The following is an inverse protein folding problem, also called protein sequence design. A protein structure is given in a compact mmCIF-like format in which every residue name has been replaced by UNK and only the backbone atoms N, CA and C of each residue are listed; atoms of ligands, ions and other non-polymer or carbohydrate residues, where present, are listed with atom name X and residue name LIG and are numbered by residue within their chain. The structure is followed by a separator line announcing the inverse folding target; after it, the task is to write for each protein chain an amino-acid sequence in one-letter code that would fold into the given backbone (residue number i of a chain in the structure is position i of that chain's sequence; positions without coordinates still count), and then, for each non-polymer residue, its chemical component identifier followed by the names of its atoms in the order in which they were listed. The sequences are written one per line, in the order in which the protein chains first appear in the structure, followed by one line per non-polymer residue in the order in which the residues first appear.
data_IF_190665128031
#
_entry.id   IF_190665128031
#
_cell.length_a   1.000
_cell.length_b   1.000
_cell.length_c   1.000
_cell.angle_alpha   90.00
_cell.angle_beta   90.00
_cell.angle_gamma   90.00
#
_symmetry.space_group_name_H-M   'P 1'
#
loop_
_entity.id
_entity.type
_entity.pdbx_description
1 polymer ?
#
# COMPACT_ATOMS: atom_id res chain seq x y z
N UNK A 1 -5.15 7.23 -28.62
CA UNK A 1 -5.94 8.18 -27.49
C UNK A 1 -5.81 6.86 -26.14
N UNK A 2 -4.67 6.36 -25.67
CA UNK A 2 -4.37 4.85 -24.82
C UNK A 2 -3.97 5.80 -23.83
N UNK A 3 -3.55 6.65 -23.88
CA UNK A 3 -2.44 7.40 -22.37
C UNK A 3 -3.17 8.13 -21.57
N UNK A 4 -4.54 8.54 -22.16
CA UNK A 4 -5.85 9.19 -21.58
C UNK A 4 -6.73 8.34 -20.69
N UNK A 5 -7.33 7.11 -21.25
CA UNK A 5 -7.85 5.81 -21.03
C UNK A 5 -6.87 5.44 -19.49
N UNK A 6 -5.68 5.01 -20.17
CA UNK A 6 -4.90 4.31 -19.21
C UNK A 6 -4.76 5.63 -17.65
N UNK A 7 -4.74 6.84 -17.68
CA UNK A 7 -4.42 8.23 -16.94
C UNK A 7 -6.15 7.47 -15.97
N UNK A 8 -7.29 7.78 -16.56
CA UNK A 8 -8.41 7.84 -15.95
C UNK A 8 -8.76 6.26 -15.15
N UNK A 9 -8.10 5.14 -15.95
CA UNK A 9 -7.99 3.91 -15.51
C UNK A 9 -7.55 3.92 -13.92
N UNK A 10 -6.33 4.79 -13.83
CA UNK A 10 -5.69 4.96 -12.70
C UNK A 10 -5.97 6.01 -10.95
N UNK A 11 -6.73 7.07 -11.69
CA UNK A 11 -7.18 7.77 -10.66
C UNK A 11 -8.28 6.96 -9.77
N UNK A 12 -9.30 6.28 -10.43
CA UNK A 12 -10.06 5.85 -10.29
C UNK A 12 -10.28 4.76 -9.72
N UNK A 13 -9.64 3.93 -9.64
CA UNK A 13 -8.79 2.07 -8.88
C UNK A 13 -8.12 3.00 -8.31
N UNK A 14 -7.33 3.88 -7.42
CA UNK A 14 -7.03 4.47 -6.60
C UNK A 14 -7.96 5.38 -5.08
N UNK A 15 -8.84 5.96 -6.27
CA UNK A 15 -10.01 6.21 -5.29
C UNK A 15 -10.83 5.25 -4.74
N UNK A 16 -11.17 4.35 -5.11
CA UNK A 16 -11.80 3.01 -4.87
C UNK A 16 -11.04 2.18 -3.71
N UNK A 17 -9.38 2.05 -3.78
CA UNK A 17 -8.69 1.46 -3.37
C UNK A 17 -9.09 2.24 -1.69
N UNK A 18 -8.52 3.45 -1.71
CA UNK A 18 -8.81 4.42 -1.19
C UNK A 18 -10.45 4.81 -0.06
N UNK A 19 -11.19 4.37 -1.43
CA UNK A 19 -12.62 4.26 -0.42
C UNK A 19 -12.57 3.05 0.26
N UNK A 20 -12.07 1.72 -0.33
CA UNK A 20 -12.35 0.60 0.68
C UNK A 20 -11.16 0.72 2.10
N UNK A 21 -10.21 1.26 1.73
CA UNK A 21 -9.22 1.29 2.91
C UNK A 21 -10.01 2.38 4.10
N UNK A 22 -10.53 3.51 3.60
CA UNK A 22 -11.29 4.55 4.62
C UNK A 22 -12.62 3.57 5.30
N UNK A 23 -13.11 2.78 4.55
CA UNK A 23 -14.68 1.98 4.67
C UNK A 23 -13.93 1.10 6.14
N UNK A 24 -12.75 0.74 6.37
CA UNK A 24 -12.32 -0.40 7.07
C UNK A 24 -11.86 0.36 7.91
N UNK A 25 -10.86 1.20 7.70
CA UNK A 25 -10.64 2.19 8.98
C UNK A 25 -10.38 3.46 8.87
N UNK A 26 -11.91 3.80 8.89
CA UNK A 26 -12.39 5.43 8.92
C UNK A 26 -11.64 6.42 9.15
N UNK A 27 -11.20 6.09 10.73
CA UNK A 27 -10.25 7.27 11.42
C UNK A 27 -8.57 7.24 10.42
N UNK A 28 -8.30 6.61 9.72
CA UNK A 28 -6.95 6.67 9.40
C UNK A 28 -6.90 7.82 8.02
N UNK A 29 -5.42 7.97 8.37
CA UNK A 29 -5.06 9.71 7.21
C UNK A 29 -4.72 8.78 6.04
N UNK A 30 -4.47 9.59 4.79
CA UNK A 30 -4.06 9.59 3.98
C UNK A 30 -2.65 9.13 3.79
N UNK A 31 -1.65 9.50 4.88
CA UNK A 31 -0.39 9.38 5.35
C UNK A 31 -0.23 7.58 6.01
N UNK A 32 -1.39 6.91 6.49
CA UNK A 32 -1.65 5.54 6.84
C UNK A 32 -1.91 4.53 6.25
N UNK A 33 -2.77 5.10 4.75
CA UNK A 33 -3.04 4.65 3.98
C UNK A 33 -1.76 4.26 2.73
N UNK A 34 -0.90 5.62 2.26
CA UNK A 34 0.59 5.08 1.64
C UNK A 34 1.45 4.32 2.49
N UNK A 35 1.66 4.29 3.99
CA UNK A 35 2.55 3.18 4.92
C UNK A 35 1.88 2.32 4.37
N UNK A 36 0.30 1.47 4.07
CA UNK A 36 -0.11 0.69 3.82
C UNK A 36 0.24 -0.02 2.98
N UNK A 37 0.03 0.63 1.52
CA UNK A 37 0.49 0.59 0.11
C UNK A 37 2.02 0.23 0.20
N UNK A 38 3.20 0.66 1.08
CA UNK A 38 4.61 0.78 1.11
C UNK A 38 4.54 -0.57 1.54
N UNK A 39 3.68 -1.24 2.97
CA UNK A 39 3.93 -2.81 2.96
C UNK A 39 3.55 -3.53 2.41
N UNK A 40 2.17 -3.12 1.24
CA UNK A 40 1.97 -4.46 0.17
C UNK A 40 2.74 -3.99 -0.76
N UNK A 41 3.60 -3.80 -1.08
CA UNK A 41 4.88 -3.64 -1.97
C UNK A 41 6.04 -4.09 -1.32
N UNK A 42 5.79 -4.57 -0.16
CA UNK A 42 7.41 -5.11 0.36
C UNK A 42 8.36 -3.96 0.30
N UNK A 43 7.92 -2.68 0.64
CA UNK A 43 8.78 -1.52 1.30
C UNK A 43 9.30 -1.62 2.44
N UNK A 44 10.40 -0.88 2.76
CA UNK A 44 10.78 -0.44 4.14
C UNK A 44 9.47 0.14 4.84
N UNK A 45 8.30 0.15 5.79
CA UNK A 45 7.97 0.83 6.23
C UNK A 45 8.49 1.08 8.13
N UNK A 46 8.19 2.90 8.20
CA UNK A 46 9.02 2.80 9.53
C UNK A 46 8.11 2.89 10.13
N UNK A 47 8.64 1.78 11.66
CA UNK A 47 7.76 1.46 12.85
C UNK A 47 7.65 2.16 13.66
N UNK A 48 7.87 3.74 13.58
CA UNK A 48 7.43 4.53 14.48
C UNK A 48 6.10 5.18 14.18
N UNK A 49 6.29 5.07 12.63
CA UNK A 49 5.03 5.85 12.01
C UNK A 49 3.90 4.59 12.01
N UNK A 50 4.33 3.28 11.98
CA UNK A 50 3.09 2.41 11.86
C UNK A 50 1.71 1.95 12.62
N UNK A 51 2.14 2.62 13.79
CA UNK A 51 1.41 2.32 15.31
C UNK A 51 -0.26 3.03 14.99
N UNK A 52 -0.31 3.49 14.31
CA UNK A 52 -2.16 3.57 13.72
C UNK A 52 -2.67 2.56 13.07
N UNK A 53 -1.78 1.81 11.98
CA UNK A 53 -2.13 0.49 11.64
C UNK A 53 -2.05 -0.81 12.27
N UNK A 54 -0.98 -0.93 13.20
CA UNK A 54 -0.92 -1.83 13.89
C UNK A 54 -1.85 -1.55 15.48
N UNK A 55 -2.39 -0.73 15.86
CA UNK A 55 -3.22 -0.39 16.53
C UNK A 55 -4.62 -0.52 15.93
N UNK A 56 -4.56 -1.03 14.49
CA UNK A 56 -6.11 -1.33 13.91
C UNK A 56 -5.92 -2.77 13.58
N UNK A 57 -5.01 -3.53 13.77
CA UNK A 57 -4.63 -4.73 13.45
C UNK A 57 -4.09 -5.12 11.98
N UNK A 58 -3.82 -3.81 11.15
CA UNK A 58 -3.86 -3.93 9.59
C UNK A 58 -2.52 -4.49 9.66
N UNK A 59 -1.35 -4.13 10.11
CA UNK A 59 0.02 -4.56 10.17
C UNK A 59 0.22 -5.26 11.22
N UNK A 60 1.19 -5.80 11.93
CA UNK A 60 1.98 -6.44 12.84
C UNK A 60 3.64 -5.87 12.98
N UNK A 61 4.09 -5.78 13.85
CA UNK A 61 6.01 -5.81 13.47
C UNK A 61 6.14 -6.74 14.54
N UNK A 62 7.10 -7.59 13.65
CA UNK A 62 7.85 -9.17 14.01
C UNK A 62 9.31 -8.81 13.75
N UNK A 63 9.81 -8.85 14.86
CA UNK A 63 11.95 -8.63 14.83
C UNK A 63 12.30 -7.58 14.11
N UNK A 64 11.65 -6.61 14.20
CA UNK A 64 11.37 -4.98 13.61
C UNK A 64 11.17 -5.16 11.89
N UNK A 65 10.60 -5.85 11.34
CA UNK A 65 10.12 -5.62 10.16
C UNK A 65 8.03 -5.46 10.48
N UNK A 66 7.66 -4.38 9.28
CA UNK A 66 6.47 -4.53 9.73
C UNK A 66 5.85 -5.46 8.89
N UNK A 67 4.81 -6.45 8.73
CA UNK A 67 3.77 -7.22 7.61
C UNK A 67 2.88 -7.05 8.13
N UNK A 68 1.89 -7.43 7.22
CA UNK A 68 0.36 -7.53 6.63
C UNK A 68 0.07 -8.66 8.19
N UNK A 69 -0.78 -8.16 8.89
CA UNK A 69 -1.74 -9.05 9.60
C UNK A 69 -2.71 -9.74 9.06
N UNK A 70 -3.29 -10.95 9.23
CA UNK A 70 -4.37 -11.27 8.41
C UNK A 70 -5.52 -10.46 7.52
N UNK A 71 -5.88 -9.65 8.71
CA UNK A 71 -6.87 -8.46 8.38
C UNK A 71 -6.15 -7.76 7.22
N UNK A 72 -5.07 -7.23 7.62
CA UNK A 72 -4.08 -6.12 6.31
C UNK A 72 -4.31 -7.24 5.24
N UNK A 73 -3.97 -8.41 4.99
CA UNK A 73 -3.81 -9.39 3.59
C UNK A 73 -5.41 -9.14 3.20
N UNK A 74 -6.61 -9.58 3.41
CA UNK A 74 -7.79 -9.18 3.57
C UNK A 74 -7.99 -7.92 3.00
N UNK A 75 -7.68 -7.12 3.55
CA UNK A 75 -7.77 -5.38 3.06
C UNK A 75 -6.88 -5.47 2.27
N UNK A 76 -6.37 -5.65 1.72
CA UNK A 76 -5.31 -5.46 0.48
C UNK A 76 -5.87 -6.52 -0.88
N UNK A 77 -6.89 -7.80 -0.45
CA UNK A 77 -7.51 -8.14 -1.61
C UNK A 77 -8.32 -7.84 -2.11
N UNK A 78 -9.27 -7.14 -0.69
CA UNK A 78 -10.31 -5.98 -1.02
C UNK A 78 -10.32 -5.22 -1.93
N UNK A 79 -9.15 -4.32 -1.69
CA UNK A 79 -8.76 -3.68 -2.64
C UNK A 79 -7.85 -3.99 -3.68
N UNK A 80 -8.02 -5.10 -4.12
CA UNK A 80 -7.52 -5.76 -5.62
C UNK A 80 -6.35 -5.17 -5.53
N UNK A 81 -5.30 -5.09 -4.59
CA UNK A 81 -3.93 -4.65 -4.77
C UNK A 81 -3.19 -5.80 -5.28
N UNK A 82 -2.49 -6.57 -6.00
CA UNK A 82 -1.48 -7.67 -6.42
C UNK A 82 -0.32 -7.66 -5.07
N UNK A 83 -0.24 -8.90 -4.72
CA UNK A 83 1.29 -8.86 -3.93
C UNK A 83 2.03 -9.26 -4.84
N UNK A 84 3.23 -8.14 -4.83
CA UNK A 84 4.48 -8.22 -5.73
C UNK A 84 5.32 -9.67 -5.12
N UNK A 85 5.39 -10.48 -6.14
CA UNK A 85 6.84 -11.76 -6.19
C UNK A 85 7.74 -11.30 -4.90
N UNK A 86 7.90 -11.80 -4.68
CA UNK A 86 9.37 -11.44 -3.46
C UNK A 86 10.86 -11.67 -4.12
N UNK A 87 11.20 -10.78 -4.61
CA UNK A 87 12.39 -10.40 -5.28
C UNK A 87 13.24 -9.26 -4.67
N UNK A 88 14.08 -10.00 -3.31
CA UNK A 88 14.75 -9.01 -2.70
C UNK A 88 16.15 -8.48 -3.39
N UNK A 89 15.14 -6.99 -3.86
CA UNK A 89 16.26 -6.48 -4.38
C UNK A 89 16.38 -5.35 -3.64
N UNK A 90 17.53 -5.01 -2.37
CA UNK A 90 17.64 -3.70 -1.97
C UNK A 90 17.53 -1.93 -2.62
N UNK A 91 15.88 -1.63 -2.31
CA UNK A 91 15.82 -0.35 -2.54
C UNK A 91 16.50 0.41 -1.56
N UNK A 92 17.47 0.57 -1.34
CA UNK A 92 18.15 1.91 -0.75
C UNK A 92 17.97 3.19 -1.48
N UNK A 93 16.86 4.05 -0.66
CA UNK A 93 16.89 5.37 -0.72
C UNK A 93 15.56 6.00 -2.61
N UNK A 94 14.80 5.75 -2.29
CA UNK A 94 13.46 6.04 -3.07
C UNK A 94 12.56 6.53 -2.40
N UNK A 95 11.98 7.88 -3.12
CA UNK A 95 10.90 8.67 -3.00
C UNK A 95 9.76 8.32 -3.34
N UNK A 96 9.11 8.39 -2.34
CA UNK A 96 7.56 8.23 -2.32
C UNK A 96 6.61 7.99 -3.23
N UNK A 97 6.92 9.08 -4.43
CA UNK A 97 6.27 9.53 -5.51
C UNK A 97 7.17 8.40 -6.45
N UNK A 98 8.28 7.87 -6.62
CA UNK A 98 8.40 6.86 -7.71
C UNK A 98 8.51 5.70 -7.28
N UNK A 99 8.04 5.34 -5.57
CA UNK A 99 7.17 4.15 -5.61
C UNK A 99 6.18 3.51 -5.93
N UNK A 100 4.99 4.91 -5.74
CA UNK A 100 3.62 5.07 -6.58
C UNK A 100 3.80 4.63 -7.93
N UNK A 101 4.67 5.88 -8.79
CA UNK A 101 4.67 5.92 -10.48
C UNK A 101 5.32 4.10 -10.44
N UNK A 102 6.24 3.39 -9.59
CA UNK A 102 6.42 2.01 -9.89
C UNK A 102 5.47 1.13 -9.69
N UNK A 103 4.84 1.28 -8.76
CA UNK A 103 3.29 0.56 -8.28
C UNK A 103 2.32 0.92 -10.04
N UNK A 104 2.60 1.80 -10.47
CA UNK A 104 1.43 2.06 -11.25
C UNK A 104 2.14 1.88 -12.61
N UNK A 105 2.91 1.64 -12.82
CA UNK A 105 3.89 1.13 -13.98
C UNK A 105 4.25 -0.61 -14.33
N UNK A 106 3.58 -1.24 -13.37
CA UNK A 106 3.87 -2.56 -12.66
C UNK A 106 2.16 -3.14 -13.14
N UNK A 107 1.30 -2.58 -13.06
CA UNK A 107 -0.15 -2.74 -13.44
C UNK A 107 -0.47 -2.88 -14.87
N UNK A 108 0.45 -2.58 -15.17
CA UNK A 108 0.69 -2.63 -17.17
C UNK A 108 1.05 -4.09 -17.89
#
# INVERSE_FOLDING_TARGET
DIQTDQKRLTSEKMLEALTAFQTRVPEMTLADFRLFLSVCAGLPADIEQVSALENARIVEVDGGQVELSAAGRSLQDDMKIQPKPLNRIKLSGTNASEVLETMLSELN
#
